data_IF_242216486200
#
_entry.id   IF_242216486200
#
_cell.length_a   1.000
_cell.length_b   1.000
_cell.length_c   1.000
_cell.angle_alpha   90.00
_cell.angle_beta   90.00
_cell.angle_gamma   90.00
#
_symmetry.space_group_name_H-M   'P 1'
#
loop_
_entity.id
_entity.type
_entity.pdbx_description
1 polymer ?
#
# COMPACT_ATOMS: atom_id res chain seq x y z
N UNK A 1 32.84 7.02 -16.18
CA UNK A 1 31.16 7.46 -16.06
C UNK A 1 31.34 6.68 -14.59
N UNK A 2 31.11 6.96 -13.22
CA UNK A 2 30.74 6.98 -12.27
C UNK A 2 29.38 6.56 -11.63
N UNK A 3 29.61 4.93 -10.89
CA UNK A 3 28.54 4.30 -11.30
C UNK A 3 28.35 3.52 -9.68
N UNK A 4 27.46 4.20 -8.94
CA UNK A 4 27.21 4.15 -7.70
C UNK A 4 25.89 2.93 -7.43
N UNK A 5 26.08 2.38 -6.40
CA UNK A 5 25.96 0.96 -5.79
C UNK A 5 24.69 1.33 -5.21
N UNK A 6 23.43 0.80 -4.90
CA UNK A 6 22.76 0.04 -3.25
C UNK A 6 23.46 0.42 -2.24
N UNK A 7 23.27 0.74 -1.02
CA UNK A 7 23.80 0.42 0.18
C UNK A 7 25.32 1.11 -0.12
N UNK A 8 25.98 2.11 -0.73
CA UNK A 8 27.40 2.70 -0.92
C UNK A 8 26.92 3.77 0.62
N UNK A 9 27.85 3.87 1.19
CA UNK A 9 27.79 4.81 1.71
C UNK A 9 28.78 6.08 1.59
N UNK A 10 30.06 5.79 1.42
CA UNK A 10 31.26 6.62 0.61
C UNK A 10 31.24 6.92 -0.51
N UNK A 11 31.60 8.17 -0.77
CA UNK A 11 31.51 9.12 -1.83
C UNK A 11 29.94 9.46 -2.28
N UNK A 12 29.07 9.03 -1.44
CA UNK A 12 27.49 9.82 -1.47
C UNK A 12 27.08 11.03 -0.49
N UNK A 13 27.61 12.14 -1.16
CA UNK A 13 28.16 13.30 -0.60
C UNK A 13 26.81 14.64 -0.70
N UNK A 14 25.82 14.03 -1.32
CA UNK A 14 24.80 15.26 -1.97
C UNK A 14 23.44 14.58 -1.06
N UNK A 15 22.49 15.04 -0.79
CA UNK A 15 21.46 15.01 0.11
C UNK A 15 20.56 14.23 -1.15
N UNK A 16 20.71 14.76 -2.51
CA UNK A 16 19.90 14.15 -3.68
C UNK A 16 20.31 12.72 -3.90
N UNK A 17 21.42 12.36 -3.83
CA UNK A 17 21.75 11.29 -4.12
C UNK A 17 21.90 10.06 -2.77
N UNK A 18 21.81 10.80 -1.30
CA UNK A 18 21.51 9.82 -0.73
C UNK A 18 19.52 9.61 -0.90
N UNK A 19 19.09 10.55 -1.27
CA UNK A 19 17.04 10.16 -1.60
C UNK A 19 17.04 9.10 -2.78
N UNK A 20 17.79 9.56 -4.00
CA UNK A 20 17.75 8.70 -5.46
C UNK A 20 18.45 6.89 -4.83
N UNK A 21 19.33 6.83 -3.78
CA UNK A 21 19.94 5.63 -3.82
C UNK A 21 18.57 5.03 -2.92
N UNK A 22 18.11 5.71 -1.72
CA UNK A 22 17.24 5.13 -0.59
C UNK A 22 15.97 5.02 -1.62
N UNK A 23 15.27 5.34 -3.01
CA UNK A 23 14.43 5.36 -3.79
C UNK A 23 14.69 3.86 -4.50
N UNK A 24 16.04 3.80 -4.89
CA UNK A 24 16.29 2.97 -5.99
C UNK A 24 16.20 1.33 -5.21
N UNK A 25 16.52 1.87 -3.74
CA UNK A 25 16.73 0.30 -3.08
C UNK A 25 15.35 -0.48 -2.90
N UNK A 26 14.37 0.74 -2.57
CA UNK A 26 12.69 0.32 -2.31
C UNK A 26 12.80 0.09 -3.84
N UNK A 27 12.27 0.44 -4.96
CA UNK A 27 12.23 0.15 -6.05
C UNK A 27 13.08 -1.38 -6.68
N UNK A 28 13.99 -1.59 -6.30
CA UNK A 28 14.65 -2.58 -6.30
C UNK A 28 14.00 -4.21 -5.96
N UNK A 29 13.58 -4.15 -4.48
CA UNK A 29 12.73 -4.41 -3.51
C UNK A 29 10.82 -4.82 -4.39
N UNK A 30 10.62 -3.98 -4.80
CA UNK A 30 9.18 -4.02 -5.86
C UNK A 30 9.38 -4.78 -6.96
N UNK A 31 10.87 -4.59 -7.31
CA UNK A 31 10.79 -5.38 -9.10
C UNK A 31 10.88 -7.04 -8.53
N UNK A 32 11.73 -7.16 -7.12
CA UNK A 32 11.77 -8.46 -6.59
C UNK A 32 10.42 -8.99 -6.67
N UNK A 33 9.97 -8.44 -5.72
CA UNK A 33 8.38 -9.42 -5.80
C UNK A 33 7.59 -9.32 -7.02
N UNK A 34 7.76 -8.63 -8.03
CA UNK A 34 7.07 -8.75 -9.31
C UNK A 34 7.78 -9.50 -10.19
N UNK A 35 9.33 -9.67 -9.70
CA UNK A 35 9.31 -11.11 -10.53
C UNK A 35 9.02 -12.34 -9.82
N UNK A 36 8.77 -12.63 -8.73
CA UNK A 36 8.42 -13.75 -7.76
C UNK A 36 7.08 -13.80 -7.93
N UNK A 37 6.17 -12.82 -7.36
CA UNK A 37 4.80 -12.79 -7.27
C UNK A 37 3.78 -12.82 -8.52
N UNK A 38 4.44 -11.56 -9.17
CA UNK A 38 3.79 -11.15 -9.93
C UNK A 38 4.25 -12.49 -11.11
N UNK A 39 5.18 -13.40 -11.16
CA UNK A 39 5.58 -14.26 -12.36
C UNK A 39 6.06 -13.72 -13.35
N UNK A 40 6.34 -12.21 -13.08
CA UNK A 40 7.54 -11.30 -14.33
C UNK A 40 8.51 -12.86 -14.87
N UNK A 41 9.09 -12.82 -14.09
CA UNK A 41 9.68 -14.20 -14.87
C UNK A 41 9.67 -15.15 -15.37
N UNK A 42 8.90 -15.63 -15.76
CA UNK A 42 7.82 -16.17 -16.41
C UNK A 42 6.62 -15.52 -17.32
N UNK A 43 7.27 -15.38 -18.51
CA UNK A 43 6.14 -15.34 -19.53
C UNK A 43 5.82 -16.20 -20.46
N UNK A 44 4.71 -16.30 -21.01
CA UNK A 44 3.46 -17.44 -21.55
C UNK A 44 3.50 -16.63 -22.72
N UNK A 45 3.46 -15.78 -22.78
CA UNK A 45 3.52 -15.18 -24.22
C UNK A 45 4.92 -15.15 -25.47
N UNK A 46 4.39 -15.11 -26.17
CA UNK A 46 5.70 -16.22 -27.50
C UNK A 46 6.30 -14.48 -28.12
N UNK A 47 7.89 -14.68 -27.71
CA UNK A 47 8.78 -13.64 -28.26
C UNK A 47 8.60 -12.31 -27.62
N UNK A 48 9.68 -11.32 -28.09
CA UNK A 48 10.01 -10.00 -27.45
C UNK A 48 8.54 -8.82 -26.94
N UNK A 49 7.50 -9.16 -27.92
CA UNK A 49 6.18 -8.20 -27.85
C UNK A 49 6.09 -8.64 -26.59
N UNK A 50 5.30 -10.10 -26.13
CA UNK A 50 4.87 -11.12 -25.59
C UNK A 50 5.80 -10.79 -24.09
N UNK A 51 6.73 -10.60 -24.16
CA UNK A 51 7.79 -10.51 -22.67
C UNK A 51 7.35 -9.30 -22.13
N UNK A 52 7.54 -7.75 -23.22
CA UNK A 52 6.59 -6.49 -22.60
C UNK A 52 5.56 -6.26 -22.48
N UNK A 53 4.55 -7.19 -23.06
CA UNK A 53 3.43 -7.19 -22.69
C UNK A 53 3.58 -7.99 -21.07
N UNK A 54 3.75 -9.01 -21.03
CA UNK A 54 3.65 -9.82 -19.60
C UNK A 54 4.59 -8.81 -18.41
N UNK A 55 5.71 -7.75 -18.98
CA UNK A 55 6.40 -6.33 -17.41
C UNK A 55 4.56 -5.79 -17.62
N UNK A 56 4.66 -5.46 -18.47
CA UNK A 56 3.42 -4.08 -18.78
C UNK A 56 2.34 -4.84 -17.22
N UNK A 57 1.63 -6.02 -17.85
CA UNK A 57 0.60 -6.58 -17.46
C UNK A 57 0.79 -6.73 -15.81
N UNK A 58 1.68 -7.36 -15.43
CA UNK A 58 2.61 -7.97 -13.93
C UNK A 58 2.42 -6.01 -13.52
N UNK A 59 2.79 -5.41 -13.72
CA UNK A 59 3.06 -3.71 -13.14
C UNK A 59 1.70 -3.27 -13.25
N UNK A 60 0.72 -3.19 -13.81
CA UNK A 60 -0.73 -2.88 -14.02
C UNK A 60 -1.44 -3.61 -12.67
N UNK A 61 -1.08 -5.02 -12.60
CA UNK A 61 -1.66 -5.77 -11.76
C UNK A 61 -1.25 -5.12 -10.28
N UNK A 62 0.10 -4.87 -10.24
CA UNK A 62 0.17 -4.54 -8.79
C UNK A 62 -0.18 -3.04 -8.32
N UNK A 63 -0.18 -2.62 -9.49
CA UNK A 63 -0.86 -1.47 -9.47
C UNK A 63 -2.51 -1.57 -8.97
N UNK A 64 -3.31 -1.94 -9.59
CA UNK A 64 -4.30 -2.35 -9.52
C UNK A 64 -4.71 -2.83 -7.98
N UNK A 65 -3.73 -4.12 -7.76
CA UNK A 65 -3.77 -4.60 -6.14
C UNK A 65 -3.54 -3.58 -4.79
N UNK A 66 -2.54 -2.26 -5.31
CA UNK A 66 -2.52 -1.59 -4.20
C UNK A 66 -3.56 -0.49 -4.38
N UNK A 67 -4.38 0.29 -5.17
CA UNK A 67 -5.84 0.79 -5.48
C UNK A 67 -6.70 -0.22 -4.42
N UNK A 68 -6.98 -1.65 -4.73
CA UNK A 68 -7.82 -1.89 -4.13
C UNK A 68 -7.48 -1.88 -2.36
N UNK A 69 -6.33 -2.40 -2.05
CA UNK A 69 -5.72 -2.49 -0.68
C UNK A 69 -6.25 -1.01 0.22
N UNK A 70 -6.13 -0.06 -0.60
CA UNK A 70 -6.08 1.12 -0.12
C UNK A 70 -7.82 1.91 0.18
N UNK A 71 -8.46 1.53 -0.94
CA UNK A 71 -10.08 1.61 -1.25
C UNK A 71 -10.53 0.63 0.27
N UNK A 72 -10.11 -0.68 0.29
CA UNK A 72 -10.36 -1.68 1.29
C UNK A 72 -10.09 -1.07 2.50
N UNK A 73 -9.18 -0.78 3.16
CA UNK A 73 -8.51 0.41 4.08
C UNK A 73 -9.47 1.74 4.20
N UNK A 74 -10.05 2.40 3.57
CA UNK A 74 -11.08 3.75 3.58
C UNK A 74 -12.34 2.75 3.92
N UNK A 75 -12.35 1.65 3.68
CA UNK A 75 -13.75 1.23 3.81
C UNK A 75 -14.26 1.24 4.89
N UNK A 76 -12.83 0.35 5.59
CA UNK A 76 -12.90 -0.54 7.08
C UNK A 76 -13.02 0.90 8.02
N UNK A 77 -12.29 2.08 7.41
CA UNK A 77 -12.27 3.41 8.20
C UNK A 77 -13.43 3.95 8.74
N UNK A 78 -14.27 3.81 7.21
CA UNK A 78 -15.63 4.33 7.26
C UNK A 78 -16.31 3.56 8.25
N UNK A 79 -16.56 2.25 8.02
CA UNK A 79 -17.53 1.40 8.69
C UNK A 79 -17.24 1.33 10.43
N UNK A 80 -15.88 1.67 10.50
CA UNK A 80 -15.41 1.54 12.16
C UNK A 80 -16.46 3.00 12.74
N UNK A 81 -16.13 4.21 12.18
CA UNK A 81 -16.91 5.24 12.11
C UNK A 81 -18.09 5.43 12.37
N UNK A 82 -18.89 4.70 11.47
CA UNK A 82 -20.11 4.17 11.69
C UNK A 82 -20.62 3.70 12.97
N UNK A 83 -19.83 2.75 13.01
CA UNK A 83 -20.03 1.78 14.40
C UNK A 83 -19.56 2.58 15.50
N UNK A 84 -18.95 3.07 15.80
CA UNK A 84 -18.64 4.26 16.80
C UNK A 84 -19.95 5.16 17.02
N UNK A 85 -20.46 6.02 15.54
CA UNK A 85 -21.49 6.81 15.73
C UNK A 85 -22.77 6.19 16.20
N UNK A 86 -23.37 4.59 15.91
CA UNK A 86 -24.15 4.19 16.73
C UNK A 86 -23.90 4.10 17.73
N UNK A 87 -22.85 3.38 18.16
CA UNK A 87 -22.34 3.28 19.64
C UNK A 87 -22.21 4.43 20.38
N UNK A 88 -21.88 5.55 19.98
CA UNK A 88 -21.78 6.56 20.71
C UNK A 88 -23.59 7.46 20.76
N UNK A 89 -24.52 6.94 20.02
CA UNK A 89 -26.14 7.27 20.00
C UNK A 89 -26.63 6.60 21.16
N UNK A 90 -25.75 5.19 21.51
CA UNK A 90 -26.43 4.56 22.49
C UNK A 90 -25.88 5.30 23.43
N UNK A 91 -26.24 6.05 23.72
CA UNK A 91 -25.71 7.29 25.03
C UNK A 91 -26.78 6.69 26.21
N UNK A 92 -26.82 5.80 27.45
CA UNK A 92 -27.47 5.60 28.74
C UNK A 92 -28.07 6.77 28.99
N UNK A 93 -29.22 7.21 27.77
CA UNK A 93 -30.10 8.15 28.00
C UNK A 93 -31.92 7.29 28.57
N UNK A 94 -31.63 5.76 28.45
CA UNK A 94 -32.62 5.09 28.55
C UNK A 94 -33.45 4.82 29.92
N UNK A 95 -32.42 4.87 30.61
CA UNK A 95 -32.33 4.87 32.28
C UNK A 95 -33.03 5.50 32.74
N UNK A 96 -34.47 6.13 32.30
CA UNK A 96 -35.15 6.91 33.40
C UNK A 96 -34.64 7.73 34.52
N UNK A 97 -34.52 8.65 34.80
CA UNK A 97 -34.26 9.44 36.28
C UNK A 97 -35.31 9.94 36.69
N UNK A 98 -36.45 9.19 36.31
CA UNK A 98 -38.03 9.37 36.88
C UNK A 98 -38.24 8.22 37.41
N UNK A 99 -37.34 7.49 38.16
CA UNK A 99 -37.26 6.41 39.48
C UNK A 99 -37.11 7.42 40.64
N UNK A 100 -35.81 8.08 40.61
CA UNK A 100 -35.34 8.79 41.40
C UNK A 100 -35.50 10.33 41.98
N UNK A 101 -36.75 10.59 42.04
CA UNK A 101 -36.99 12.00 42.65
C UNK A 101 -38.79 11.74 42.96
N UNK A 102 -39.32 11.50 42.92
CA UNK A 102 -41.03 11.95 43.32
C UNK A 102 -42.38 10.84 42.98
N UNK A 103 -42.45 9.69 43.55
CA UNK A 103 -43.83 9.32 44.23
C UNK A 103 -43.68 8.33 45.63
#
# INVERSE_FOLDING_TARGET
>A
MRIFRSGQKRGVNTRTLKMELKRRSAVEAVIGHMKTDGRMDRCRLKGALGDALNAVLVAAGHNIRLLLRAMATLLRQLLRRLVLMIGAGIKVQDFDPLMKAAA
#
